data_IF_900612823889
#
_entry.id   IF_900612823889
#
_cell.length_a   1.000
_cell.length_b   1.000
_cell.length_c   1.000
_cell.angle_alpha   90.00
_cell.angle_beta   90.00
_cell.angle_gamma   90.00
#
_symmetry.space_group_name_H-M   'P 1'
#
loop_
_entity.id
_entity.type
_entity.pdbx_description
1 polymer ?
#
# COMPACT_ATOMS: atom_id res chain seq x y z
N UNK A 1 20.78 5.49 -57.00
CA UNK A 1 19.68 4.72 -56.30
C UNK A 1 19.48 4.98 -54.70
N UNK A 2 18.61 6.02 -54.23
CA UNK A 2 18.91 6.60 -53.10
C UNK A 2 17.97 5.63 -51.88
N UNK A 3 18.14 5.14 -51.29
CA UNK A 3 17.26 4.43 -50.66
C UNK A 3 17.08 5.14 -48.98
N UNK A 4 15.54 5.33 -48.80
CA UNK A 4 14.96 6.06 -47.96
C UNK A 4 14.87 5.14 -46.30
N UNK A 5 15.48 5.94 -45.34
CA UNK A 5 15.79 5.71 -44.01
C UNK A 5 14.50 6.35 -43.45
N UNK A 6 13.37 5.50 -43.13
CA UNK A 6 12.24 6.23 -42.38
C UNK A 6 12.82 6.89 -41.22
N UNK A 7 12.62 7.36 -40.91
CA UNK A 7 12.59 8.36 -39.31
C UNK A 7 11.62 8.11 -38.70
N UNK A 8 11.54 7.76 -37.47
CA UNK A 8 9.96 7.83 -37.54
C UNK A 8 10.22 8.81 -36.05
N UNK A 9 9.55 10.13 -35.82
CA UNK A 9 9.52 11.44 -34.83
C UNK A 9 9.05 10.74 -33.50
N UNK A 10 9.85 11.13 -32.74
CA UNK A 10 9.45 11.55 -31.55
C UNK A 10 8.30 12.49 -31.36
N UNK A 11 7.32 11.64 -31.23
CA UNK A 11 6.36 12.81 -30.57
C UNK A 11 6.52 14.16 -29.14
N UNK A 12 6.02 14.81 -29.45
CA UNK A 12 6.05 16.11 -28.34
C UNK A 12 6.28 15.67 -26.91
N UNK A 13 6.85 15.84 -26.32
CA UNK A 13 6.86 15.56 -24.74
C UNK A 13 6.03 16.50 -24.27
N UNK A 14 4.71 16.35 -23.61
CA UNK A 14 4.38 17.25 -22.85
C UNK A 14 4.34 17.93 -21.72
N UNK A 15 4.60 19.21 -21.24
CA UNK A 15 5.17 19.88 -20.39
C UNK A 15 4.91 19.25 -19.17
N UNK A 16 5.66 18.47 -18.18
CA UNK A 16 5.01 18.25 -17.05
C UNK A 16 4.93 19.16 -16.19
N UNK A 17 3.60 18.95 -15.35
CA UNK A 17 3.02 19.98 -14.60
C UNK A 17 4.37 20.42 -13.42
N UNK A 18 4.16 21.58 -13.25
CA UNK A 18 4.97 22.52 -12.51
C UNK A 18 5.28 21.73 -11.06
N UNK A 19 6.29 21.95 -10.45
CA UNK A 19 6.37 21.32 -8.97
C UNK A 19 5.89 22.41 -7.90
N UNK A 20 4.45 22.02 -7.20
CA UNK A 20 4.51 22.48 -6.36
C UNK A 20 5.73 22.84 -4.71
N UNK A 21 5.76 23.82 -4.58
CA UNK A 21 6.97 23.97 -3.77
C UNK A 21 6.67 22.95 -1.92
N UNK A 22 8.10 21.79 -1.90
CA UNK A 22 8.47 21.19 -0.80
C UNK A 22 7.93 21.93 0.12
N UNK A 23 6.57 21.72 1.08
CA UNK A 23 6.14 22.22 2.34
C UNK A 23 6.60 21.17 3.22
N UNK A 24 7.76 21.18 4.74
CA UNK A 24 7.97 20.58 5.26
C UNK A 24 6.70 20.30 6.13
N UNK A 25 6.06 19.02 5.96
CA UNK A 25 4.72 18.45 6.96
C UNK A 25 5.35 17.30 7.01
N UNK A 26 5.64 17.22 8.83
CA UNK A 26 5.43 16.09 9.10
C UNK A 26 4.15 16.21 9.53
N UNK A 27 3.54 14.81 9.98
CA UNK A 27 2.57 14.56 11.03
C UNK A 27 1.40 15.55 11.18
N UNK A 28 0.45 15.62 11.06
CA UNK A 28 -0.78 16.46 11.20
C UNK A 28 -0.41 18.08 11.63
N UNK A 29 -0.34 18.83 10.88
CA UNK A 29 0.38 20.15 11.26
C UNK A 29 -0.15 20.55 12.74
N UNK A 30 0.48 21.39 13.20
CA UNK A 30 0.29 21.94 14.28
C UNK A 30 -1.44 22.56 14.60
N UNK A 31 -1.16 23.11 12.91
CA UNK A 31 -2.24 24.06 12.63
C UNK A 31 -3.45 22.72 12.44
N UNK A 32 -3.29 21.86 11.88
CA UNK A 32 -4.53 20.89 11.55
C UNK A 32 -5.20 20.44 12.92
N UNK A 33 -4.29 20.03 13.57
CA UNK A 33 -4.77 19.74 14.94
C UNK A 33 -5.07 20.88 15.83
N UNK A 34 -5.40 21.94 15.87
CA UNK A 34 -5.57 23.07 16.33
C UNK A 34 -7.14 23.52 15.86
N UNK A 35 -7.25 23.44 14.34
CA UNK A 35 -8.56 23.49 13.35
C UNK A 35 -9.24 22.19 13.86
N UNK A 36 -8.60 21.02 13.98
CA UNK A 36 -9.55 20.08 14.42
C UNK A 36 -10.17 20.18 16.17
N UNK A 37 -9.35 20.53 17.00
CA UNK A 37 -9.44 20.64 18.28
C UNK A 37 -10.47 21.37 18.72
N UNK A 38 -10.28 22.94 18.28
CA UNK A 38 -10.59 24.28 18.86
C UNK A 38 -12.36 23.86 19.22
N UNK A 39 -13.30 23.19 17.31
CA UNK A 39 -14.51 24.02 17.00
C UNK A 39 -15.17 22.44 18.62
N UNK A 40 -14.86 21.20 18.39
CA UNK A 40 -15.41 20.41 19.50
C UNK A 40 -14.92 20.89 20.82
N UNK A 41 -14.21 21.50 21.37
CA UNK A 41 -13.74 22.02 22.51
C UNK A 41 -15.06 23.12 22.72
N UNK A 42 -14.93 23.92 21.54
CA UNK A 42 -15.94 24.81 21.52
C UNK A 42 -17.52 24.75 21.62
N UNK A 43 -17.77 23.32 21.22
CA UNK A 43 -18.88 22.71 21.14
C UNK A 43 -19.16 22.07 22.66
N UNK A 44 -18.43 21.28 23.37
CA UNK A 44 -18.13 21.20 24.73
C UNK A 44 -18.82 21.87 25.42
N UNK A 45 -18.15 23.17 25.08
CA UNK A 45 -17.89 24.84 26.38
C UNK A 45 -20.02 24.54 26.09
N UNK A 46 -20.68 25.11 24.49
CA UNK A 46 -22.02 25.00 24.30
C UNK A 46 -22.96 24.40 24.85
N UNK A 47 -22.46 22.94 25.17
CA UNK A 47 -23.24 21.95 25.20
C UNK A 47 -23.08 22.09 27.16
N UNK A 48 -22.06 21.84 27.54
CA UNK A 48 -21.76 21.62 28.82
C UNK A 48 -21.67 22.91 30.08
N UNK A 49 -21.49 23.95 29.23
CA UNK A 49 -22.00 25.77 29.78
C UNK A 49 -22.41 26.37 29.02
N UNK A 50 -23.85 26.60 28.86
CA UNK A 50 -24.27 27.41 27.77
C UNK A 50 -24.49 28.79 27.57
N UNK A 51 -24.35 29.13 29.18
CA UNK A 51 -24.18 30.42 29.04
C UNK A 51 -22.83 31.20 29.04
N UNK A 52 -21.61 30.47 28.99
CA UNK A 52 -20.00 30.91 29.01
C UNK A 52 -20.13 30.57 27.63
N UNK A 53 -20.96 29.16 27.48
CA UNK A 53 -20.33 28.76 25.86
C UNK A 53 -20.94 29.81 25.06
N UNK A 54 -22.03 30.39 25.03
CA UNK A 54 -22.91 31.25 24.30
C UNK A 54 -21.79 32.63 24.33
N UNK A 55 -21.76 33.17 25.35
CA UNK A 55 -20.70 34.51 25.45
C UNK A 55 -19.30 34.22 24.84
N UNK A 56 -18.55 33.16 24.84
CA UNK A 56 -17.21 33.01 23.80
C UNK A 56 -18.03 32.16 22.88
N UNK A 57 -18.65 31.95 22.54
CA UNK A 57 -19.32 31.32 21.01
C UNK A 57 -19.51 32.59 19.82
N UNK A 58 -20.08 33.77 20.38
CA UNK A 58 -20.28 34.72 19.94
C UNK A 58 -18.99 35.14 18.76
N UNK A 59 -17.99 35.19 19.52
CA UNK A 59 -16.34 35.47 18.93
C UNK A 59 -15.67 33.81 18.38
N UNK A 60 -15.90 33.01 19.12
CA UNK A 60 -14.93 32.16 18.30
C UNK A 60 -15.29 31.42 17.00
N UNK A 61 -17.15 30.79 17.27
CA UNK A 61 -17.51 30.61 16.17
C UNK A 61 -16.90 30.91 15.21
N UNK A 62 -17.41 32.24 14.31
CA UNK A 62 -17.27 33.08 13.47
C UNK A 62 -15.71 33.28 13.21
N UNK A 63 -14.55 33.19 13.98
CA UNK A 63 -13.72 33.01 14.30
C UNK A 63 -12.98 32.01 13.44
N UNK A 64 -13.31 30.45 13.88
CA UNK A 64 -13.02 29.51 13.51
C UNK A 64 -13.88 29.10 11.92
N UNK A 65 -14.94 29.75 11.76
CA UNK A 65 -15.32 29.56 10.29
C UNK A 65 -14.22 30.01 9.78
N UNK A 66 -14.12 31.33 10.08
CA UNK A 66 -12.99 32.18 9.19
C UNK A 66 -11.57 31.29 8.93
N UNK A 67 -11.18 30.28 10.07
CA UNK A 67 -9.87 29.85 9.93
C UNK A 67 -9.98 28.91 8.91
N UNK A 68 -11.12 27.91 9.21
CA UNK A 68 -11.74 26.91 8.04
C UNK A 68 -11.56 27.42 7.09
N UNK A 69 -12.47 28.39 6.40
CA UNK A 69 -12.94 29.21 5.01
C UNK A 69 -11.13 28.81 4.63
N UNK A 70 -10.35 29.85 5.42
CA UNK A 70 -8.88 30.32 5.09
C UNK A 70 -7.87 28.74 4.69
N UNK A 71 -8.34 27.84 5.61
CA UNK A 71 -7.66 26.50 5.24
C UNK A 71 -7.94 25.67 4.23
N UNK A 72 -9.41 25.90 3.92
CA UNK A 72 -9.81 25.08 2.45
C UNK A 72 -9.44 25.71 1.72
N UNK A 73 -9.55 27.66 1.09
CA UNK A 73 -8.66 27.89 -0.46
C UNK A 73 -7.99 27.39 -0.03
N UNK A 74 -6.45 26.66 0.71
CA UNK A 74 -5.04 26.26 0.85
C UNK A 74 -5.42 24.64 0.56
N UNK A 75 -5.93 23.88 1.49
CA UNK A 75 -5.88 22.19 1.62
C UNK A 75 -7.92 22.39 1.92
N UNK A 76 -8.53 21.51 0.49
CA UNK A 76 -9.85 21.45 1.17
C UNK A 76 -10.03 19.61 1.39
N UNK A 77 -9.95 19.87 2.97
CA UNK A 77 -10.13 18.54 3.91
C UNK A 77 -11.62 18.02 3.81
N UNK A 78 -11.95 17.61 2.57
CA UNK A 78 -13.51 17.11 2.52
C UNK A 78 -13.76 16.10 3.60
N UNK A 79 -12.98 15.33 3.96
CA UNK A 79 -13.69 14.60 4.72
C UNK A 79 -13.41 14.95 6.26
N UNK A 80 -13.41 16.57 6.53
CA UNK A 80 -13.96 17.26 7.71
C UNK A 80 -15.92 17.60 7.69
N UNK A 81 -16.28 17.22 6.67
CA UNK A 81 -17.51 17.65 6.34
C UNK A 81 -18.48 17.18 7.58
N UNK A 82 -18.31 16.55 8.32
CA UNK A 82 -19.33 16.67 10.05
C UNK A 82 -18.59 17.84 11.15
N UNK A 83 -17.12 18.30 10.74
CA UNK A 83 -16.69 19.63 11.35
C UNK A 83 -17.43 21.05 10.71
N UNK A 84 -17.84 20.91 9.86
CA UNK A 84 -18.30 22.16 8.73
C UNK A 84 -19.79 22.39 9.10
N UNK A 85 -20.14 20.89 9.05
CA UNK A 85 -21.78 21.11 10.10
C UNK A 85 -21.87 21.60 11.37
N UNK A 86 -20.46 21.28 11.93
CA UNK A 86 -20.58 20.86 13.41
C UNK A 86 -20.39 22.81 13.44
N UNK A 87 -19.84 23.27 12.85
CA UNK A 87 -19.45 24.85 12.88
C UNK A 87 -20.48 25.85 12.73
N UNK A 88 -21.66 25.43 10.98
CA UNK A 88 -22.96 25.72 10.60
C UNK A 88 -23.91 25.81 12.15
N UNK A 89 -23.94 24.83 12.78
CA UNK A 89 -24.89 24.60 14.05
C UNK A 89 -24.38 25.33 14.82
N UNK A 90 -23.04 25.44 14.94
CA UNK A 90 -22.97 26.28 16.32
C UNK A 90 -23.01 28.04 16.36
N UNK A 91 -23.04 28.10 14.68
CA UNK A 91 -23.19 29.26 14.42
C UNK A 91 -25.18 29.71 14.68
N UNK A 92 -25.51 29.03 14.07
CA UNK A 92 -27.21 29.26 14.53
C UNK A 92 -27.89 28.84 15.87
N UNK A 93 -27.08 28.71 16.84
CA UNK A 93 -27.35 27.98 18.24
C UNK A 93 -26.77 29.37 19.03
N UNK A 94 -25.51 30.10 18.91
CA UNK A 94 -25.13 31.31 19.34
C UNK A 94 -25.93 32.39 19.03
N UNK A 95 -26.18 32.38 17.25
CA UNK A 95 -27.62 33.48 16.76
C UNK A 95 -29.21 33.09 17.06
N UNK A 96 -29.54 32.26 17.71
CA UNK A 96 -30.92 32.17 17.81
C UNK A 96 -31.40 31.48 19.21
N UNK A 97 -32.30 32.37 19.87
CA UNK A 97 -32.34 32.20 21.56
C UNK A 97 -33.63 31.43 21.36
N UNK A 98 -34.23 30.07 21.09
CA UNK A 98 -34.84 29.39 20.88
C UNK A 98 -34.29 28.07 20.72
N UNK A 99 -34.65 26.92 21.85
CA UNK A 99 -34.95 25.08 21.43
C UNK A 99 -33.79 24.83 21.80
N UNK A 100 -33.29 25.27 23.04
CA UNK A 100 -31.93 25.24 23.28
C UNK A 100 -31.56 23.65 23.88
N UNK A 101 -32.73 22.77 24.03
CA UNK A 101 -32.17 21.37 24.15
C UNK A 101 -31.96 20.93 23.34
N UNK A 102 -32.96 20.85 22.36
CA UNK A 102 -32.45 19.94 20.61
C UNK A 102 -31.15 20.48 20.14
N UNK A 103 -31.32 22.24 20.26
CA UNK A 103 -29.85 22.45 19.61
C UNK A 103 -28.50 22.21 20.15
N UNK A 104 -28.55 21.81 21.56
CA UNK A 104 -27.49 21.20 22.53
C UNK A 104 -26.95 19.38 21.96
N UNK A 105 -28.46 18.82 22.02
CA UNK A 105 -28.23 17.57 21.66
C UNK A 105 -27.84 17.32 20.12
N UNK A 106 -28.38 18.17 19.30
CA UNK A 106 -27.65 18.47 17.72
C UNK A 106 -26.28 18.89 17.55
N UNK A 107 -25.84 19.55 18.46
CA UNK A 107 -24.32 20.44 18.60
C UNK A 107 -23.57 19.00 19.31
N UNK A 108 -23.96 18.18 20.25
CA UNK A 108 -23.30 17.02 20.67
C UNK A 108 -22.89 16.03 19.99
N UNK A 109 -23.84 15.63 19.29
CA UNK A 109 -24.05 14.57 18.51
C UNK A 109 -22.52 14.94 17.36
N UNK A 110 -22.64 16.38 16.74
CA UNK A 110 -22.09 16.66 15.80
C UNK A 110 -20.73 16.55 16.21
N UNK A 111 -20.27 16.80 17.42
CA UNK A 111 -18.73 17.27 18.08
C UNK A 111 -18.85 15.98 18.01
N UNK A 112 -19.59 14.41 18.35
CA UNK A 112 -18.90 13.63 18.28
C UNK A 112 -18.61 12.95 17.40
N UNK A 113 -19.33 12.88 16.47
CA UNK A 113 -18.74 12.58 14.80
C UNK A 113 -17.55 13.61 14.85
N UNK A 114 -17.59 14.80 15.13
CA UNK A 114 -16.38 15.70 14.45
C UNK A 114 -14.76 15.21 15.14
N UNK A 115 -15.08 14.53 16.53
CA UNK A 115 -14.10 14.28 17.40
C UNK A 115 -13.94 12.75 16.07
N UNK A 116 -14.62 11.86 15.78
CA UNK A 116 -14.55 10.61 14.79
C UNK A 116 -13.85 10.61 13.75
N UNK A 117 -13.92 12.35 13.44
CA UNK A 117 -12.72 12.94 12.01
C UNK A 117 -11.36 12.07 12.31
N UNK A 118 -11.25 12.69 13.65
CA UNK A 118 -9.89 12.23 14.06
C UNK A 118 -8.90 11.36 13.56
N UNK A 119 -10.24 9.81 13.63
CA UNK A 119 -9.72 8.51 14.00
C UNK A 119 -9.18 8.30 12.14
N UNK A 120 -9.46 9.02 11.33
CA UNK A 120 -8.95 8.95 9.88
C UNK A 120 -7.85 9.96 9.56
N UNK A 121 -6.98 10.09 9.83
CA UNK A 121 -5.30 11.54 9.69
C UNK A 121 -5.47 11.56 8.03
N UNK A 122 -5.65 13.00 8.12
CA UNK A 122 -5.56 13.67 6.19
C UNK A 122 -4.37 12.84 5.63
N UNK A 123 -3.40 12.52 6.24
CA UNK A 123 -1.93 12.32 5.25
C UNK A 123 -1.17 11.05 6.30
N UNK A 124 -1.97 9.93 6.10
CA UNK A 124 -1.31 8.80 6.80
C UNK A 124 0.65 8.70 6.90
N UNK A 125 0.73 7.93 8.32
CA UNK A 125 2.19 7.80 8.64
C UNK A 125 2.45 6.59 8.02
N UNK A 126 3.33 6.41 6.96
CA UNK A 126 3.77 4.88 6.54
C UNK A 126 5.07 4.20 7.98
N UNK A 127 5.48 3.50 8.40
CA UNK A 127 6.94 3.28 9.18
C UNK A 127 7.92 3.36 8.00
N UNK A 128 8.94 4.16 9.06
CA UNK A 128 10.79 4.23 8.40
C UNK A 128 10.71 3.16 8.08
N UNK A 129 11.47 2.83 7.31
CA UNK A 129 12.76 2.26 6.94
C UNK A 129 13.76 1.79 7.90
N UNK A 130 13.75 0.44 8.15
CA UNK A 130 15.29 -0.01 9.40
C UNK A 130 16.86 -0.11 8.70
N UNK A 131 16.44 -0.22 7.24
CA UNK A 131 17.49 -0.54 6.67
C UNK A 131 18.52 0.77 6.41
N UNK A 132 19.51 0.50 6.38
CA UNK A 132 20.80 1.42 6.75
C UNK A 132 20.60 2.56 5.40
N UNK A 133 20.02 2.17 4.39
CA UNK A 133 20.28 2.74 2.91
C UNK A 133 19.25 3.39 2.71
N UNK A 134 19.25 4.71 1.72
CA UNK A 134 18.37 5.55 1.33
C UNK A 134 17.41 4.86 0.02
N UNK A 135 16.57 5.00 -0.07
CA UNK A 135 15.30 4.52 -1.02
C UNK A 135 14.76 5.37 -2.42
N UNK A 136 15.51 4.67 -3.49
CA UNK A 136 14.86 5.43 -4.56
C UNK A 136 13.60 4.51 -5.55
N UNK A 137 13.24 5.16 -6.23
CA UNK A 137 11.80 4.57 -6.76
C UNK A 137 11.83 4.87 -8.54
N UNK A 138 11.72 4.08 -9.31
CA UNK A 138 11.09 4.42 -10.78
C UNK A 138 10.05 3.26 -11.07
N UNK A 139 9.29 3.63 -12.27
CA UNK A 139 7.85 2.89 -12.75
C UNK A 139 8.09 2.73 -14.38
N UNK A 140 8.10 1.25 -14.19
CA UNK A 140 8.32 0.99 -15.62
C UNK A 140 6.84 0.60 -16.43
N UNK A 141 6.22 1.13 -17.44
CA UNK A 141 5.01 0.64 -17.42
C UNK A 141 5.36 -0.03 -18.94
N UNK A 142 5.17 -1.30 -19.25
CA UNK A 142 4.87 -2.37 -20.43
C UNK A 142 3.96 -2.90 -20.96
N UNK A 143 3.68 -3.06 -21.93
CA UNK A 143 3.15 -3.19 -22.77
C UNK A 143 3.37 -4.99 -23.41
N UNK A 144 2.35 -5.87 -23.02
CA UNK A 144 3.02 -7.50 -23.77
C UNK A 144 2.42 -7.89 -25.06
N UNK A 145 2.80 -7.72 -26.14
CA UNK A 145 2.64 -7.56 -27.05
C UNK A 145 1.99 -9.14 -27.55
N UNK A 146 2.74 -9.88 -26.88
CA UNK A 146 2.17 -11.31 -27.18
C UNK A 146 0.50 -11.64 -26.38
N UNK A 147 0.72 -10.96 -25.24
CA UNK A 147 -0.77 -11.25 -24.79
C UNK A 147 -1.54 -10.53 -25.05
N UNK A 148 -3.20 -10.92 -24.97
CA UNK A 148 -4.13 -9.78 -25.16
C UNK A 148 -4.70 -9.77 -23.77
N UNK A 149 -4.63 -8.69 -23.67
CA UNK A 149 -6.04 -8.42 -22.19
C UNK A 149 -7.55 -8.79 -22.40
N UNK A 150 -7.74 -9.33 -21.48
CA UNK A 150 -8.94 -10.64 -21.14
C UNK A 150 -10.40 -9.68 -21.34
N UNK A 151 -9.87 -8.32 -20.44
CA UNK A 151 -10.80 -7.82 -19.74
C UNK A 151 -11.41 -6.03 -20.36
N UNK A 152 -10.81 -6.04 -21.53
CA UNK A 152 -11.19 -4.88 -22.53
C UNK A 152 -11.44 -5.03 -24.02
N UNK A 153 -11.13 -4.64 -25.01
CA UNK A 153 -11.35 -5.14 -26.11
C UNK A 153 -10.70 -5.36 -26.95
N UNK A 154 -11.19 -6.34 -27.94
CA UNK A 154 -10.15 -7.86 -28.03
C UNK A 154 -9.23 -7.55 -29.24
N UNK A 155 -9.34 -6.15 -29.60
CA UNK A 155 -7.23 -5.79 -29.75
C UNK A 155 -6.56 -5.48 -28.79
N UNK A 156 -6.93 -5.41 -27.88
CA UNK A 156 -5.88 -4.79 -26.02
C UNK A 156 -4.98 -5.60 -26.04
N UNK A 157 -3.62 -5.19 -25.19
CA UNK A 157 -2.33 -6.16 -24.87
C UNK A 157 -2.28 -5.58 -23.44
N UNK A 158 -1.79 -6.53 -22.74
CA UNK A 158 -2.31 -6.96 -21.43
C UNK A 158 -0.72 -6.34 -21.41
N UNK A 159 -1.28 -4.45 -20.36
CA UNK A 159 -0.50 -3.56 -20.03
C UNK A 159 0.07 -4.55 -18.51
N UNK A 160 1.21 -4.65 -18.03
CA UNK A 160 2.25 -4.62 -16.78
C UNK A 160 3.48 -3.48 -16.33
N UNK A 161 2.44 -2.89 -15.14
CA UNK A 161 2.82 -1.74 -14.75
C UNK A 161 3.77 -2.24 -13.09
N UNK A 162 5.18 -1.79 -12.96
CA UNK A 162 6.02 -2.20 -12.07
C UNK A 162 6.90 -0.81 -12.01
N UNK A 163 6.98 -1.00 -10.36
CA UNK A 163 7.54 -0.22 -9.70
C UNK A 163 8.54 -0.55 -8.90
N UNK A 164 10.10 0.30 -8.88
CA UNK A 164 10.97 -0.62 -8.38
C UNK A 164 11.26 0.47 -7.46
N UNK A 165 11.77 -0.35 -5.79
CA UNK A 165 12.01 0.00 -4.95
C UNK A 165 13.40 -0.47 -5.09
N UNK A 166 14.34 0.45 -4.62
CA UNK A 166 16.05 -0.06 -4.77
C UNK A 166 16.82 1.22 -3.93
N UNK A 167 18.42 0.47 -3.14
CA UNK A 167 18.73 1.32 -2.90
C UNK A 167 19.68 2.15 -3.22
N UNK A 168 19.19 3.90 -2.80
CA UNK A 168 19.54 4.54 -3.41
C UNK A 168 21.33 5.44 -2.62
N UNK A 169 21.86 6.55 -3.21
CA UNK A 169 23.19 6.32 -2.73
C UNK A 169 22.73 7.67 -1.83
N UNK A 170 21.82 8.37 -2.11
CA UNK A 170 21.43 9.80 -1.21
C UNK A 170 19.87 9.43 -0.83
N UNK A 171 19.13 10.01 0.13
CA UNK A 171 18.12 10.40 0.26
C UNK A 171 17.86 12.09 -0.13
N UNK A 172 17.79 11.98 -1.55
CA UNK A 172 17.92 13.80 -1.90
C UNK A 172 16.83 13.77 -3.28
N UNK A 173 16.16 14.33 -3.06
CA UNK A 173 15.71 15.18 -4.68
C UNK A 173 13.74 14.79 -4.08
N UNK A 174 12.58 14.84 -5.09
CA UNK A 174 11.35 14.83 -5.35
C UNK A 174 11.22 13.53 -4.31
N UNK A 175 10.61 13.26 -3.61
CA UNK A 175 9.47 12.64 -2.74
C UNK A 175 8.78 11.92 -4.19
N UNK A 176 8.85 10.45 -3.88
CA UNK A 176 7.84 9.54 -5.01
C UNK A 176 6.39 9.44 -4.28
N UNK A 177 5.35 9.75 -5.49
CA UNK A 177 3.71 9.92 -4.85
C UNK A 177 3.28 8.70 -4.61
N UNK A 178 2.21 8.43 -3.69
CA UNK A 178 2.08 6.99 -3.13
C UNK A 178 1.09 6.12 -4.19
N UNK A 179 0.37 7.43 -4.90
CA UNK A 179 -0.92 6.70 -5.83
C UNK A 179 -0.33 7.75 -7.35
N UNK A 180 -0.52 6.76 -7.92
CA UNK A 180 0.18 7.75 -9.38
C UNK A 180 -1.35 7.89 -10.50
N UNK A 181 -2.42 7.51 -9.69
CA UNK A 181 -3.50 7.85 -10.16
C UNK A 181 -4.73 8.33 -8.98
N UNK A 182 -3.80 9.46 -8.48
CA UNK A 182 -4.41 10.03 -7.39
C UNK A 182 -5.74 10.73 -8.21
N UNK A 183 -5.95 11.50 -9.57
CA UNK A 183 -7.07 12.46 -9.49
C UNK A 183 -8.21 11.44 -9.82
N UNK A 184 -8.12 10.51 -10.00
CA UNK A 184 -9.03 9.40 -10.94
C UNK A 184 -9.25 8.12 -9.80
N UNK A 185 -9.98 8.54 -8.65
CA UNK A 185 -10.35 7.52 -8.05
C UNK A 185 -11.28 6.53 -8.07
N UNK A 186 -11.72 5.53 -8.03
CA UNK A 186 -12.66 4.50 -8.31
C UNK A 186 -13.36 5.01 -6.74
N UNK A 187 -14.85 4.53 -6.45
CA UNK A 187 -15.45 5.10 -4.69
C UNK A 187 -14.53 4.27 -3.74
N UNK A 188 -13.94 3.48 -4.37
CA UNK A 188 -12.85 2.64 -2.96
C UNK A 188 -11.76 1.87 -3.61
N UNK A 189 -10.59 1.75 -3.14
CA UNK A 189 -9.47 1.35 -3.43
C UNK A 189 -8.65 0.29 -2.42
N UNK A 190 -9.21 -1.26 -2.93
CA UNK A 190 -8.90 -2.17 -2.00
C UNK A 190 -10.06 -2.07 -0.35
N UNK A 191 -10.94 -2.22 -0.67
CA UNK A 191 -12.29 -1.78 0.45
C UNK A 191 -12.01 -0.19 1.29
N UNK A 192 -11.06 0.65 0.65
CA UNK A 192 -10.79 1.63 1.35
C UNK A 192 -11.68 3.04 1.07
N UNK A 193 -12.43 4.09 1.35
CA UNK A 193 -12.91 4.81 0.49
C UNK A 193 -12.16 5.87 0.31
N UNK A 194 -12.66 6.17 -1.48
CA UNK A 194 -11.57 7.19 -1.83
C UNK A 194 -12.04 8.41 -1.39
N UNK A 195 -13.13 8.82 -0.53
CA UNK A 195 -13.72 10.09 -0.08
C UNK A 195 -12.45 10.49 1.64
N UNK A 196 -11.05 9.57 1.76
CA UNK A 196 -10.62 9.49 3.13
C UNK A 196 -8.87 9.81 1.83
N UNK A 197 -8.71 9.89 0.88
CA UNK A 197 -7.86 9.38 0.18
C UNK A 197 -7.04 10.67 -0.45
N UNK A 198 -8.20 11.92 -0.36
CA UNK A 198 -7.95 13.00 -0.71
C UNK A 198 -6.53 13.98 -0.94
N UNK A 199 -5.60 13.47 0.17
CA UNK A 199 -4.25 13.88 0.49
C UNK A 199 -2.67 13.10 0.28
N UNK A 200 -3.16 11.98 -0.61
CA UNK A 200 -2.25 10.98 -0.41
C UNK A 200 -0.94 10.79 -1.13
N UNK A 201 -1.26 11.95 -2.18
CA UNK A 201 0.34 12.40 -2.89
C UNK A 201 1.20 12.74 -2.01
N UNK A 202 0.36 13.38 -0.65
CA UNK A 202 1.56 13.86 0.27
C UNK A 202 1.89 12.61 0.87
N UNK A 203 1.32 11.42 1.08
CA UNK A 203 2.21 10.13 1.70
C UNK A 203 4.04 10.48 1.98
N UNK A 204 4.51 10.38 2.53
CA UNK A 204 5.54 9.70 2.68
C UNK A 204 5.91 8.54 2.39
N UNK A 205 6.47 7.96 1.25
CA UNK A 205 7.01 6.74 0.56
C UNK A 205 8.69 5.98 1.27
N UNK A 206 8.89 7.60 1.82
CA UNK A 206 10.45 7.05 1.97
C UNK A 206 11.18 6.56 0.68
N UNK A 207 11.02 6.85 -0.39
CA UNK A 207 11.30 6.81 -1.82
C UNK A 207 11.20 8.10 -2.38
N UNK A 208 12.34 8.35 -3.06
CA UNK A 208 13.30 9.46 -3.88
C UNK A 208 12.94 9.22 -5.32
N UNK A 209 12.26 10.11 -6.22
CA UNK A 209 11.89 10.12 -7.70
C UNK A 209 13.94 10.48 -8.09
N UNK A 210 14.40 9.96 -9.44
CA UNK A 210 15.40 10.54 -10.24
C UNK A 210 17.02 10.75 -9.27
N UNK A 211 16.58 9.54 -8.40
CA UNK A 211 18.24 9.41 -7.73
C UNK A 211 18.81 8.05 -8.42
N UNK A 212 20.25 8.23 -8.44
CA UNK A 212 21.23 7.00 -8.62
C UNK A 212 20.95 5.84 -7.25
N UNK A 213 20.73 4.54 -8.15
CA UNK A 213 20.83 3.54 -7.56
C UNK A 213 22.42 3.28 -6.29
N UNK A 214 22.68 3.03 -5.36
CA UNK A 214 23.70 2.66 -4.43
C UNK A 214 25.20 2.05 -4.73
N UNK A 215 25.69 2.63 -5.27
CA UNK A 215 27.34 1.85 -5.51
C UNK A 215 28.03 0.89 -4.52
N UNK A 216 27.29 1.06 -3.06
CA UNK A 216 27.31 0.19 -1.76
C UNK A 216 28.15 -1.01 -2.46
N UNK A 217 27.38 -1.81 -3.50
CA UNK A 217 27.35 -2.54 -4.27
C UNK A 217 26.97 -2.87 -6.00
N UNK A 218 27.78 -3.35 -6.55
CA UNK A 218 27.71 -3.78 -7.91
C UNK A 218 26.60 -4.42 -8.53
N UNK A 219 26.44 -5.13 -8.16
CA UNK A 219 24.87 -5.65 -8.17
C UNK A 219 24.00 -6.15 -7.04
N UNK A 220 22.55 -5.94 -7.57
CA UNK A 220 21.44 -6.10 -6.42
C UNK A 220 20.87 -7.33 -6.15
N UNK A 221 20.36 -8.23 -5.29
CA UNK A 221 20.10 -9.01 -5.35
C UNK A 221 18.17 -8.68 -5.84
N UNK A 222 16.85 -9.33 -6.37
CA UNK A 222 15.90 -9.27 -7.15
C UNK A 222 14.80 -9.48 -6.37
N UNK A 223 14.02 -9.06 -5.64
CA UNK A 223 12.79 -9.28 -5.32
C UNK A 223 11.60 -9.17 -6.20
N UNK A 224 10.89 -9.52 -7.11
CA UNK A 224 9.20 -9.71 -7.43
C UNK A 224 8.43 -9.86 -6.50
N UNK A 225 7.53 -8.66 -6.31
CA UNK A 225 6.55 -8.34 -5.38
C UNK A 225 5.29 -8.78 -6.20
N UNK A 226 4.29 -9.39 -6.15
CA UNK A 226 2.75 -9.59 -6.07
C UNK A 226 1.87 -8.93 -4.94
N UNK A 227 0.76 -8.20 -5.13
CA UNK A 227 0.08 -7.08 -4.38
C UNK A 227 -0.91 -8.41 -3.80
N UNK A 228 -1.83 -8.16 -2.93
CA UNK A 228 -3.28 -9.04 -2.92
C UNK A 228 -4.10 -8.49 -3.31
N UNK A 229 -5.08 -9.28 -3.76
CA UNK A 229 -6.28 -9.13 -4.62
C UNK A 229 -6.90 -7.75 -4.88
N UNK A 230 -7.45 -7.05 -5.67
CA UNK A 230 -7.52 -6.01 -5.79
C UNK A 230 -7.13 -4.55 -4.94
N UNK A 231 -5.57 -5.10 -4.32
CA UNK A 231 -4.80 -3.90 -4.17
C UNK A 231 -3.95 -3.24 -4.90
N UNK A 232 -3.75 -2.20 -4.99
CA UNK A 232 -2.45 -2.00 -5.99
C UNK A 232 -1.49 -1.91 -5.33
N UNK A 233 0.12 -1.73 -5.80
CA UNK A 233 1.48 -2.11 -5.54
C UNK A 233 1.31 -0.93 -4.12
N UNK A 234 1.12 0.25 -4.62
CA UNK A 234 1.44 1.36 -3.50
C UNK A 234 0.79 0.99 -2.07
N UNK A 235 -0.45 -0.10 -1.80
CA UNK A 235 -0.57 -0.25 -0.45
C UNK A 235 0.67 -0.66 0.26
N UNK A 236 1.75 -1.56 -0.33
CA UNK A 236 3.06 -1.90 -0.14
C UNK A 236 4.13 -1.22 0.34
N UNK A 237 4.23 -0.03 0.11
CA UNK A 237 5.01 0.60 -0.10
C UNK A 237 5.92 0.72 1.70
N UNK A 238 5.53 0.81 2.63
CA UNK A 238 6.16 0.89 3.78
C UNK A 238 7.05 -0.88 3.91
N UNK A 239 6.26 -1.81 3.24
CA UNK A 239 6.64 -3.00 3.27
C UNK A 239 8.09 -3.31 2.68
N UNK A 240 7.76 -2.53 1.23
CA UNK A 240 8.84 -2.52 0.28
C UNK A 240 10.07 -2.06 0.20
N UNK A 241 9.52 -0.49 0.60
CA UNK A 241 10.48 0.32 1.34
C UNK A 241 11.98 -0.06 1.81
N UNK A 242 11.34 -0.77 2.97
CA UNK A 242 12.50 -1.50 4.26
C UNK A 242 12.94 -1.99 3.63
N UNK A 243 12.77 -3.14 2.60
CA UNK A 243 13.14 -4.08 1.84
C UNK A 243 14.35 -3.52 0.73
N UNK A 244 14.06 -2.51 0.51
CA UNK A 244 14.88 -1.41 -0.35
C UNK A 244 16.07 -1.48 0.43
N UNK A 245 15.70 -0.50 1.39
CA UNK A 245 16.84 0.15 2.55
C UNK A 245 17.27 -1.06 3.05
N UNK A 246 17.07 -2.34 2.86
CA UNK A 246 18.07 -3.58 3.52
C UNK A 246 18.84 -4.28 2.50
N UNK A 247 19.08 -3.80 1.09
CA UNK A 247 19.54 -3.97 0.07
C UNK A 247 18.69 -5.29 -0.87
N UNK A 248 18.04 -4.48 -1.25
CA UNK A 248 17.14 -5.40 -2.19
C UNK A 248 16.45 -4.43 -3.09
N UNK A 249 17.06 -5.10 -4.47
CA UNK A 249 15.65 -4.28 -5.50
C UNK A 249 14.42 -4.56 -5.79
N UNK A 250 13.28 -4.55 -5.19
CA UNK A 250 11.95 -4.81 -5.04
C UNK A 250 11.30 -4.47 -6.37
N UNK A 251 10.94 -4.79 -7.16
CA UNK A 251 9.76 -4.94 -8.39
C UNK A 251 8.52 -5.14 -8.12
N UNK A 252 7.72 -4.19 -7.38
CA UNK A 252 6.48 -4.40 -7.40
C UNK A 252 5.62 -3.91 -8.41
N UNK A 253 4.55 -5.62 -8.69
CA UNK A 253 3.71 -5.42 -10.00
C UNK A 253 2.20 -5.15 -9.66
N UNK A 254 1.83 -4.31 -10.48
CA UNK A 254 0.15 -4.14 -10.38
C UNK A 254 -0.15 -5.19 -11.73
N UNK A 255 -1.39 -5.50 -11.32
CA UNK A 255 -2.12 -6.29 -12.04
C UNK A 255 -3.27 -5.38 -13.12
N UNK A 256 -3.15 -5.08 -14.16
CA UNK A 256 -4.74 -3.94 -14.18
C UNK A 256 -6.07 -4.85 -14.50
N UNK A 257 -6.74 -4.14 -13.90
CA UNK A 257 -8.53 -4.36 -14.33
C UNK A 257 -8.96 -5.12 -12.99
N UNK A 258 -7.86 -5.46 -12.42
CA UNK A 258 -7.98 -6.60 -11.24
C UNK A 258 -7.35 -5.48 -10.02
N UNK A 259 -6.37 -4.70 -9.81
CA UNK A 259 -6.03 -3.37 -8.97
C UNK A 259 -6.73 -2.39 -9.37
N UNK A 260 -7.46 -2.16 -8.10
CA UNK A 260 -8.45 -1.23 -7.97
C UNK A 260 -7.88 0.77 -8.77
N UNK A 261 -6.71 0.69 -8.80
CA UNK A 261 -5.99 1.98 -9.76
C UNK A 261 -5.06 1.59 -10.13
N UNK A 262 -4.52 2.03 -11.62
CA UNK A 262 -3.70 1.73 -12.14
C UNK A 262 -3.42 2.83 -13.52
N UNK A 263 -2.13 2.92 -13.82
CA UNK A 263 -1.95 4.21 -14.53
C UNK A 263 -0.97 3.27 -15.70
N UNK A 264 -2.03 3.30 -16.98
CA UNK A 264 -0.96 2.10 -18.20
C UNK A 264 0.20 3.19 -19.19
N UNK A 265 0.32 2.24 -19.91
CA UNK A 265 1.73 2.85 -20.90
C UNK A 265 0.98 3.67 -21.45
N UNK A 266 -0.39 4.25 -21.75
CA UNK A 266 -0.69 4.91 -22.71
C UNK A 266 -1.25 6.13 -21.69
N UNK A 267 -1.35 6.17 -20.47
CA UNK A 267 -1.67 7.41 -19.34
C UNK A 267 -2.87 7.31 -19.30
N UNK A 268 -3.37 5.98 -19.84
CA UNK A 268 -5.23 5.58 -19.31
C UNK A 268 -5.34 5.17 -17.52
N UNK A 269 -6.36 5.52 -16.75
CA UNK A 269 -5.73 5.02 -15.42
C UNK A 269 -6.62 3.57 -15.40
N UNK A 270 -6.67 2.57 -15.66
CA UNK A 270 -7.28 1.35 -15.17
C UNK A 270 -7.77 1.51 -13.94
N UNK A 271 -9.05 1.12 -13.56
CA UNK A 271 -9.67 0.64 -12.50
C UNK A 271 -10.31 -0.83 -12.81
N UNK A 272 -10.78 -1.53 -11.48
CA UNK A 272 -10.67 -2.72 -11.54
C UNK A 272 -12.52 -3.14 -12.34
N UNK A 273 -12.59 -3.98 -13.19
CA UNK A 273 -13.69 -4.18 -13.85
C UNK A 273 -14.14 -5.50 -13.22
N UNK A 274 -13.89 -6.28 -12.23
CA UNK A 274 -14.13 -7.53 -12.13
C UNK A 274 -14.60 -7.49 -10.84
N UNK A 275 -15.88 -8.35 -10.85
CA UNK A 275 -16.35 -8.33 -9.13
C UNK A 275 -16.81 -10.34 -9.14
N UNK A 276 -15.85 -10.21 -8.24
CA UNK A 276 -15.65 -11.52 -7.99
C UNK A 276 -16.86 -12.33 -7.41
N UNK A 277 -16.72 -13.84 -8.66
CA UNK A 277 -18.61 -14.11 -8.73
C UNK A 277 -18.31 -15.06 -7.21
N UNK A 278 -19.88 -14.79 -6.83
CA UNK A 278 -20.10 -15.88 -5.65
C UNK A 278 -20.06 -17.45 -5.82
N UNK A 279 -19.22 -18.33 -6.02
CA UNK A 279 -19.10 -20.15 -5.96
C UNK A 279 -18.90 -19.99 -7.55
N UNK A 280 -17.81 -19.23 -8.18
CA UNK A 280 -16.74 -19.69 -9.37
C UNK A 280 -15.21 -20.06 -8.65
N UNK A 281 -14.94 -21.11 -8.48
CA UNK A 281 -13.62 -21.93 -7.71
C UNK A 281 -12.57 -21.54 -9.14
N UNK A 282 -12.78 -21.40 -10.30
CA UNK A 282 -11.94 -20.96 -11.46
C UNK A 282 -11.64 -20.09 -11.16
N UNK A 283 -12.32 -18.70 -10.58
CA UNK A 283 -11.84 -17.45 -10.75
C UNK A 283 -10.34 -17.19 -10.15
N UNK A 284 -10.59 -17.69 -8.86
CA UNK A 284 -9.03 -17.15 -8.62
C UNK A 284 -7.66 -18.07 -9.64
N UNK A 285 -7.78 -19.43 -9.88
CA UNK A 285 -6.92 -20.00 -10.64
C UNK A 285 -6.86 -19.32 -12.15
N UNK A 286 -7.64 -18.75 -12.88
CA UNK A 286 -7.19 -18.10 -13.62
C UNK A 286 -6.43 -16.71 -13.62
N UNK A 287 -7.16 -15.39 -12.38
CA UNK A 287 -6.33 -14.62 -12.47
C UNK A 287 -4.66 -15.02 -11.48
N UNK A 288 -4.43 -16.41 -11.21
CA UNK A 288 -3.69 -16.63 -10.58
C UNK A 288 -3.01 -17.06 -11.81
N UNK A 289 -2.77 -17.73 -12.91
CA UNK A 289 -2.46 -17.86 -14.02
C UNK A 289 -1.94 -16.51 -15.19
N UNK A 290 -2.71 -15.39 -14.80
CA UNK A 290 -2.28 -14.59 -15.21
C UNK A 290 -1.13 -13.47 -14.43
N UNK A 291 -1.15 -13.26 -13.28
CA UNK A 291 -0.56 -12.94 -12.66
C UNK A 291 0.75 -14.13 -12.60
N UNK A 292 1.16 -15.11 -12.47
CA UNK A 292 2.24 -15.99 -13.19
C UNK A 292 3.07 -15.39 -14.38
N UNK A 293 1.95 -15.36 -14.96
CA UNK A 293 2.24 -14.77 -16.77
C UNK A 293 2.92 -13.57 -16.89
N UNK A 294 2.21 -12.54 -15.73
CA UNK A 294 2.78 -11.25 -15.82
C UNK A 294 4.56 -10.83 -15.09
N UNK A 295 4.35 -11.98 -13.80
CA UNK A 295 5.55 -11.91 -12.99
C UNK A 295 7.03 -13.00 -14.01
N UNK A 296 6.07 -13.91 -14.86
CA UNK A 296 7.59 -14.23 -16.17
C UNK A 296 7.70 -13.17 -17.11
N UNK A 297 6.85 -12.41 -17.25
CA UNK A 297 6.80 -11.07 -18.17
C UNK A 297 7.71 -10.22 -17.61
N UNK A 298 7.93 -9.89 -16.45
CA UNK A 298 8.54 -9.36 -15.98
C UNK A 298 10.48 -9.78 -15.58
N UNK A 299 10.25 -10.74 -15.21
CA UNK A 299 11.99 -11.89 -15.39
C UNK A 299 11.98 -11.50 -17.04
N UNK A 300 11.24 -11.54 -18.24
CA UNK A 300 11.65 -11.64 -19.49
C UNK A 300 12.36 -10.10 -20.21
N UNK A 301 11.48 -8.94 -19.33
CA UNK A 301 11.90 -7.69 -19.33
C UNK A 301 13.31 -7.04 -18.64
N UNK A 302 13.66 -7.44 -17.93
CA UNK A 302 14.56 -7.55 -16.49
C UNK A 302 15.87 -8.21 -17.24
N UNK A 303 15.83 -9.57 -17.89
CA UNK A 303 16.52 -10.48 -18.62
C UNK A 303 16.80 -9.85 -20.03
N UNK A 304 16.21 -9.40 -20.47
CA UNK A 304 16.36 -9.31 -21.71
C UNK A 304 16.56 -7.96 -22.60
N UNK A 305 17.02 -7.44 -21.15
CA UNK A 305 18.00 -6.17 -22.17
C UNK A 305 17.50 -4.79 -22.40
N UNK A 306 15.91 -4.86 -21.90
CA UNK A 306 14.96 -3.21 -21.98
C UNK A 306 15.80 -1.96 -21.09
N UNK A 307 15.30 -0.81 -21.59
CA UNK A 307 15.75 -0.05 -20.83
C UNK A 307 15.24 0.18 -19.43
N UNK A 308 16.30 -0.10 -18.25
CA UNK A 308 15.85 -0.34 -17.35
C UNK A 308 16.31 1.16 -16.16
N UNK A 309 16.59 2.31 -17.19
CA UNK A 309 17.20 3.34 -16.53
C UNK A 309 18.06 2.94 -15.34
N UNK A 310 17.84 3.34 -13.92
CA UNK A 310 18.86 3.38 -13.12
C UNK A 310 18.87 2.36 -12.33
N UNK A 311 18.31 1.05 -12.73
CA UNK A 311 18.53 -0.08 -12.24
C UNK A 311 19.62 -0.64 -13.43
N UNK A 312 19.99 -0.25 -15.09
CA UNK A 312 20.83 -0.88 -15.84
C UNK A 312 21.78 -1.58 -15.31
N UNK A 313 22.17 -2.56 -15.32
CA UNK A 313 23.43 -3.34 -15.17
C UNK A 313 23.39 -3.55 -13.58
N UNK A 314 22.44 -3.35 -12.44
CA UNK A 314 22.82 -3.06 -11.02
C UNK A 314 21.55 -3.86 -10.33
N UNK A 315 20.92 -5.53 -11.53
CA UNK A 315 19.98 -6.07 -11.18
C UNK A 315 20.66 -7.47 -11.02
N UNK A 316 21.19 -8.41 -9.38
CA UNK A 316 21.88 -9.39 -9.60
C UNK A 316 20.49 -10.51 -10.14
N UNK A 317 20.45 -10.86 -11.57
CA UNK A 317 20.10 -11.92 -11.99
C UNK A 317 20.07 -13.23 -11.96
N UNK A 318 21.27 -13.27 -11.46
CA UNK A 318 21.17 -14.97 -10.53
C UNK A 318 20.78 -15.24 -9.07
N UNK A 319 20.51 -14.12 -8.23
CA UNK A 319 19.48 -14.10 -7.01
C UNK A 319 18.27 -13.38 -7.20
N UNK A 320 17.49 -14.38 -8.16
CA UNK A 320 15.56 -13.52 -8.47
C UNK A 320 14.94 -14.29 -7.39
N UNK A 321 14.30 -14.04 -6.99
CA UNK A 321 13.12 -14.21 -5.42
C UNK A 321 12.03 -13.61 -5.85
N UNK A 322 10.55 -14.11 -5.37
CA UNK A 322 9.04 -14.11 -5.87
C UNK A 322 8.50 -14.21 -4.20
N UNK A 323 7.74 -12.87 -3.86
CA UNK A 323 7.25 -12.66 -2.84
C UNK A 323 5.94 -11.84 -3.27
N UNK A 324 4.82 -12.02 -2.18
CA UNK A 324 4.16 -11.47 -2.26
C UNK A 324 2.50 -12.08 -0.99
N UNK A 325 1.87 -11.34 -1.05
CA UNK A 325 0.91 -11.14 0.08
C UNK A 325 -0.68 -11.30 -0.39
N UNK A 326 -1.04 -12.27 0.68
CA UNK A 326 -2.69 -12.56 0.17
C UNK A 326 -2.65 -13.67 -1.33
N UNK A 327 -2.97 -13.10 -1.83
CA UNK A 327 -3.46 -14.08 -3.68
C UNK A 327 -1.90 -13.83 -4.15
N UNK A 328 -1.61 -12.38 -3.84
CA UNK A 328 0.26 -12.24 -4.65
C UNK A 328 1.11 -13.53 -4.13
N UNK A 329 0.89 -14.19 -2.65
CA UNK A 329 1.89 -14.85 -2.30
C UNK A 329 1.69 -16.75 -2.97
N UNK A 330 0.41 -16.73 -3.67
CA UNK A 330 -0.19 -17.94 -3.92
C UNK A 330 0.20 -17.52 -5.55
N UNK A 331 0.78 -16.64 -6.39
CA UNK A 331 1.14 -16.20 -7.48
C UNK A 331 2.68 -16.55 -7.46
N UNK A 332 3.52 -15.57 -6.50
CA UNK A 332 4.55 -15.95 -5.97
C UNK A 332 5.12 -17.23 -6.12
N UNK A 333 4.60 -17.96 -5.03
CA UNK A 333 4.71 -19.44 -5.17
C UNK A 333 4.45 -20.49 -6.72
N UNK A 334 3.20 -20.12 -7.31
CA UNK A 334 3.30 -20.16 -8.94
C UNK A 334 4.13 -20.12 -9.67
N UNK A 335 4.79 -18.91 -9.60
CA UNK A 335 5.39 -18.34 -10.37
C UNK A 335 7.09 -19.01 -10.14
N UNK A 336 7.02 -19.09 -8.92
CA UNK A 336 8.49 -19.77 -8.31
C UNK A 336 8.52 -21.37 -9.57
N UNK A 337 7.16 -21.98 -8.84
CA UNK A 337 7.13 -23.61 -9.61
C UNK A 337 7.33 -23.39 -10.99
N UNK A 338 6.60 -22.76 -11.89
CA UNK A 338 6.72 -22.10 -13.54
C UNK A 338 8.12 -21.83 -14.38
N UNK A 339 9.03 -21.09 -13.64
CA UNK A 339 10.29 -20.27 -13.99
C UNK A 339 11.30 -20.58 -12.78
N UNK A 340 12.36 -20.73 -13.73
CA UNK A 340 13.39 -21.56 -13.19
C UNK A 340 14.22 -20.34 -12.90
N UNK A 341 14.47 -19.14 -13.04
CA UNK A 341 15.06 -18.05 -13.20
C UNK A 341 14.65 -17.71 -11.37
N UNK A 342 13.37 -17.96 -10.83
CA UNK A 342 13.59 -17.70 -9.50
C UNK A 342 13.92 -18.56 -8.77
N UNK A 343 14.71 -18.21 -7.36
CA UNK A 343 15.33 -19.19 -6.92
C UNK A 343 14.68 -19.37 -5.30
N UNK A 344 13.94 -18.77 -4.89
CA UNK A 344 12.95 -18.54 -3.92
C UNK A 344 11.77 -18.18 -4.11
N UNK A 345 10.82 -18.31 -3.17
CA UNK A 345 9.25 -17.80 -3.20
C UNK A 345 8.94 -17.55 -1.82
N UNK A 346 8.35 -15.95 -1.18
CA UNK A 346 8.03 -16.20 0.34
C UNK A 346 6.26 -15.68 -0.37
N UNK A 347 5.43 -16.63 0.59
CA UNK A 347 4.29 -16.74 0.57
C UNK A 347 3.65 -15.70 1.96
N UNK A 348 2.78 -14.59 1.79
CA UNK A 348 2.92 -13.27 3.46
C UNK A 348 1.34 -13.76 3.53
N UNK A 349 0.62 -14.93 3.78
CA UNK A 349 -0.52 -15.27 4.50
C UNK A 349 -1.65 -14.83 3.40
N UNK A 350 -1.23 -15.97 2.27
CA UNK A 350 -1.54 -16.23 1.19
C UNK A 350 -2.28 -17.72 1.00
N UNK A 351 -3.52 -17.64 0.34
CA UNK A 351 -4.48 -18.82 0.40
C UNK A 351 -3.63 -19.21 -1.06
N UNK A 352 -4.08 -20.71 -1.01
CA UNK A 352 -3.28 -21.45 -2.47
C UNK A 352 -4.36 -21.92 -3.26
N UNK A 353 -4.00 -21.20 -4.85
CA UNK A 353 -5.28 -21.86 -5.67
C UNK A 353 -4.98 -22.77 -6.92
N UNK A 354 -5.77 -23.69 -7.24
CA UNK A 354 -5.58 -24.95 -8.06
C UNK A 354 -4.87 -26.11 -7.77
N UNK A 355 -3.85 -26.24 -8.51
CA UNK A 355 -3.43 -27.43 -8.46
C UNK A 355 -1.81 -27.10 -7.62
N UNK A 356 -2.11 -25.72 -7.16
CA UNK A 356 -0.23 -25.21 -6.55
C UNK A 356 -0.07 -26.05 -5.40
N UNK A 357 -1.16 -26.64 -4.74
CA UNK A 357 -0.72 -27.56 -3.06
C UNK A 357 -0.24 -28.80 -3.38
N UNK A 358 -0.58 -29.30 -4.72
CA UNK A 358 0.44 -30.54 -5.28
C UNK A 358 1.21 -30.58 -6.03
N UNK A 359 1.85 -29.60 -6.24
CA UNK A 359 2.59 -29.25 -7.08
C UNK A 359 4.11 -29.58 -6.21
N UNK A 360 4.76 -29.82 -6.79
CA UNK A 360 6.79 -30.62 -5.85
C UNK A 360 7.12 -29.24 -6.41
N UNK A 361 7.91 -28.76 -5.11
CA UNK A 361 8.76 -27.63 -5.58
C UNK A 361 10.12 -28.03 -4.85
N UNK A 362 11.08 -27.35 -5.53
CA UNK A 362 12.52 -28.37 -5.09
C UNK A 362 13.49 -26.37 -4.91
N UNK A 363 13.04 -25.17 -4.45
CA UNK A 363 13.57 -24.22 -4.23
C UNK A 363 13.10 -23.81 -3.16
N UNK A 364 13.67 -23.08 -2.38
CA UNK A 364 13.32 -22.87 -1.05
C UNK A 364 12.08 -21.76 -0.87
N UNK A 365 11.21 -22.16 0.11
CA UNK A 365 9.86 -21.62 0.31
C UNK A 365 10.09 -20.99 1.56
N UNK A 366 9.37 -19.81 2.20
CA UNK A 366 8.84 -19.14 3.38
C UNK A 366 7.65 -18.90 3.11
N UNK A 367 6.76 -19.21 3.76
CA UNK A 367 5.23 -19.29 4.49
C UNK A 367 5.38 -18.29 5.83
N UNK A 368 5.02 -17.16 5.45
CA UNK A 368 4.24 -15.99 7.24
C UNK A 368 2.78 -16.02 7.06
N UNK A 369 2.31 -16.43 8.39
CA UNK A 369 1.13 -16.68 8.47
C UNK A 369 0.72 -15.45 9.47
N UNK A 370 -0.21 -14.57 9.13
CA UNK A 370 -1.25 -13.78 10.53
C UNK A 370 -1.42 -14.73 11.64
N UNK A 371 -2.01 -14.22 12.79
CA UNK A 371 -2.47 -14.86 14.12
C UNK A 371 -3.41 -15.44 13.36
N UNK A 372 -3.67 -17.10 13.88
CA UNK A 372 -5.15 -18.14 13.32
C UNK A 372 -5.87 -17.95 14.33
N UNK A 373 -5.73 -17.42 15.70
CA UNK A 373 -6.69 -17.21 16.51
C UNK A 373 -7.34 -15.94 16.25
N UNK A 374 -7.01 -14.73 15.99
CA UNK A 374 -7.42 -13.86 15.25
C UNK A 374 -8.08 -13.71 13.64
N UNK A 375 -7.23 -14.29 12.82
CA UNK A 375 -8.38 -14.34 11.67
C UNK A 375 -8.57 -15.17 10.84
N UNK A 376 -9.19 -16.23 11.74
CA UNK A 376 -9.72 -17.74 11.69
C UNK A 376 -9.55 -18.13 10.42
N UNK A 377 -8.67 -18.44 9.92
CA UNK A 377 -7.98 -19.14 8.52
C UNK A 377 -8.92 -20.25 7.80
N UNK A 378 -9.49 -20.03 6.99
CA UNK A 378 -10.06 -21.19 6.27
C UNK A 378 -9.65 -22.33 6.22
N UNK A 379 -10.64 -23.26 6.10
CA UNK A 379 -9.48 -25.00 6.34
C UNK A 379 -8.77 -24.96 4.73
N UNK A 380 -8.80 -24.37 3.57
CA UNK A 380 -8.66 -24.44 2.01
C UNK A 380 -7.27 -23.70 2.31
N UNK A 381 -7.05 -22.63 3.11
CA UNK A 381 -5.96 -21.64 3.81
C UNK A 381 -4.94 -23.09 4.29
N UNK A 382 -5.38 -23.46 5.19
CA UNK A 382 -4.54 -24.44 6.47
C UNK A 382 -4.33 -25.83 5.85
N UNK A 383 -5.29 -26.60 5.16
CA UNK A 383 -4.70 -27.72 4.21
C UNK A 383 -4.19 -27.25 2.53
N UNK A 384 -4.53 -26.34 2.26
CA UNK A 384 -3.91 -26.25 1.22
C UNK A 384 -2.14 -25.81 1.33
N UNK A 385 -1.79 -24.90 2.34
CA UNK A 385 -0.47 -24.88 2.56
C UNK A 385 0.41 -25.76 2.73
N UNK A 386 -0.28 -26.58 4.14
CA UNK A 386 0.19 -28.41 4.83
C UNK A 386 0.54 -29.25 3.92
N UNK A 387 -0.24 -29.21 2.48
CA UNK A 387 -0.33 -30.01 1.07
C UNK A 387 1.04 -29.66 0.73
N UNK A 388 0.97 -28.18 0.25
CA UNK A 388 2.10 -27.42 -0.70
C UNK A 388 3.78 -28.00 0.16
N UNK A 389 3.94 -28.01 1.60
CA UNK A 389 4.68 -28.16 2.47
C UNK A 389 5.25 -29.71 2.61
N UNK A 390 4.53 -30.54 2.40
CA UNK A 390 4.58 -31.99 2.46
C UNK A 390 5.32 -32.41 1.15
N UNK A 391 5.47 -31.62 -0.29
CA UNK A 391 6.20 -31.51 -0.89
C UNK A 391 6.59 -30.88 -2.01
N UNK A 392 7.48 -30.03 -0.89
CA UNK A 392 8.45 -29.18 -0.72
C UNK A 392 9.73 -30.29 -0.58
N UNK A 393 11.11 -29.83 -1.99
CA UNK A 393 11.97 -30.62 -1.60
C UNK A 393 13.04 -29.84 -1.23
N UNK A 394 12.93 -28.46 -0.78
CA UNK A 394 14.20 -27.69 -0.81
C UNK A 394 13.65 -27.15 0.75
N UNK A 395 14.52 -26.57 1.52
CA UNK A 395 14.82 -26.16 2.46
C UNK A 395 13.50 -25.25 2.62
N UNK A 396 12.44 -25.33 3.61
CA UNK A 396 11.33 -24.57 3.86
C UNK A 396 11.14 -24.31 5.27
N UNK A 397 10.08 -22.84 5.28
CA UNK A 397 10.04 -22.42 6.72
C UNK A 397 8.63 -22.27 6.51
N UNK A 398 8.12 -21.83 7.90
CA UNK A 398 6.77 -21.50 8.32
C UNK A 398 6.64 -21.00 9.83
N UNK A 399 6.25 -19.80 9.70
CA UNK A 399 5.93 -18.66 10.50
C UNK A 399 5.04 -18.08 10.55
N UNK A 400 4.17 -18.39 12.18
CA UNK A 400 3.14 -17.30 12.72
C UNK A 400 3.64 -16.26 13.13
N UNK A 401 2.53 -15.00 12.94
CA UNK A 401 3.10 -14.12 13.58
C UNK A 401 1.84 -13.87 14.70
N UNK A 402 2.12 -13.95 16.12
CA UNK A 402 1.09 -13.69 16.68
C UNK A 402 0.53 -12.25 17.06
N UNK A 403 -0.69 -11.92 17.09
CA UNK A 403 -1.68 -10.63 17.04
C UNK A 403 -1.53 -9.96 15.66
N UNK A 404 -0.37 -10.31 14.39
CA UNK A 404 -1.36 -9.96 13.09
C UNK A 404 -2.28 -10.55 12.67
N UNK A 405 -2.94 -9.59 11.79
CA UNK A 405 -3.87 -9.71 11.35
C UNK A 405 -3.38 -10.21 9.73
N UNK A 406 -4.42 -10.39 8.60
CA UNK A 406 -4.58 -10.14 7.45
C UNK A 406 -4.06 -9.24 6.66
N UNK A 407 -4.61 -8.31 7.21
CA UNK A 407 -4.47 -6.87 6.17
C UNK A 407 -2.78 -5.51 6.96
N UNK A 408 -2.37 -6.60 7.98
CA UNK A 408 -1.10 -5.67 8.48
C UNK A 408 -0.16 -5.72 7.66
N UNK A 409 0.35 -6.27 6.93
CA UNK A 409 0.95 -6.36 6.00
C UNK A 409 1.12 -5.49 5.31
N UNK A 410 0.18 -4.78 4.73
CA UNK A 410 -0.11 -3.75 3.73
C UNK A 410 -0.36 -2.40 4.87
N UNK A 411 -0.02 -1.60 3.99
CA UNK A 411 -0.37 0.25 4.43
C UNK A 411 -1.49 0.65 5.08
N UNK A 412 -2.87 -0.60 4.45
CA UNK A 412 -4.29 0.31 4.93
C UNK A 412 -4.47 -0.11 5.98
N UNK A 413 -3.64 -0.60 7.12
CA UNK A 413 -3.80 0.40 8.44
C UNK A 413 -3.22 1.13 8.83
N UNK A 414 -2.49 1.52 8.56
CA UNK A 414 -1.76 3.06 8.69
C UNK A 414 -2.93 4.18 8.43
N UNK A 415 -3.94 4.18 7.46
CA UNK A 415 -5.04 4.98 6.95
C UNK A 415 -5.83 5.66 8.24
N UNK A 416 -5.66 4.66 9.35
CA UNK A 416 -6.71 4.91 10.42
C UNK A 416 -6.06 5.74 11.22
N UNK A 417 -6.17 5.99 12.56
CA UNK A 417 -5.30 6.95 13.35
C UNK A 417 -4.81 5.76 14.61
N UNK A 418 -3.48 5.61 15.17
CA UNK A 418 -3.27 4.64 16.30
C UNK A 418 -4.21 4.44 17.66
N UNK A 419 -4.89 5.21 17.68
CA UNK A 419 -5.81 5.50 18.90
C UNK A 419 -6.82 4.37 18.16
N UNK A 420 -7.01 4.32 17.00
CA UNK A 420 -8.76 3.59 16.03
C UNK A 420 -7.96 2.45 16.16
N UNK A 421 -6.83 1.99 16.14
CA UNK A 421 -6.28 0.53 15.42
C UNK A 421 -5.77 0.22 17.06
N UNK A 422 -5.82 0.63 17.82
CA UNK A 422 -5.49 0.18 19.29
C UNK A 422 -7.33 -0.20 19.97
N UNK A 423 -8.38 0.67 19.74
CA UNK A 423 -9.84 0.11 20.31
C UNK A 423 -9.99 -0.83 19.70
N UNK A 424 -9.84 -0.49 18.38
CA UNK A 424 -10.04 -2.08 17.54
C UNK A 424 -9.26 -3.45 17.56
N UNK A 425 -8.19 -3.18 18.23
CA UNK A 425 -7.32 -4.95 18.72
C UNK A 425 -7.62 -5.10 19.57
N UNK A 426 -8.61 -4.11 20.57
CA UNK A 426 -8.95 -4.71 21.93
C UNK A 426 -10.49 -5.32 21.65
N UNK A 427 -11.31 -5.06 20.34
CA UNK A 427 -12.67 -5.32 20.24
C UNK A 427 -12.67 -6.34 19.64
N UNK A 428 -11.84 -6.59 18.68
CA UNK A 428 -11.78 -7.49 17.89
C UNK A 428 -10.51 -8.95 17.86
N UNK A 429 -9.82 -8.26 18.70
CA UNK A 429 -8.19 -8.99 18.34
C UNK A 429 -8.11 -8.76 17.25
N UNK A 430 -6.34 -8.79 17.79
CA UNK A 430 -5.63 -8.33 16.52
C UNK A 430 -5.48 -6.79 16.29
N UNK A 431 -3.89 -6.37 16.87
CA UNK A 431 -2.70 -5.83 15.66
C UNK A 431 -1.90 -5.17 16.51
N UNK A 432 -0.47 -6.49 16.35
CA UNK A 432 0.41 -6.09 16.87
C UNK A 432 0.94 -4.61 16.60
N UNK A 433 0.37 -4.09 16.06
CA UNK A 433 0.65 -2.73 15.11
C UNK A 433 1.30 -2.78 13.45
N UNK A 434 0.58 -2.88 12.89
CA UNK A 434 1.09 -2.99 11.29
C UNK A 434 2.56 -2.65 11.40
N UNK A 435 3.04 -1.96 11.52
CA UNK A 435 4.38 -1.22 11.41
C UNK A 435 5.11 -2.60 12.02
N UNK A 436 5.30 -3.18 12.93
CA UNK A 436 5.89 -4.18 13.67
C UNK A 436 5.76 -5.42 12.39
N UNK A 437 4.72 -5.73 12.44
CA UNK A 437 4.02 -6.82 11.39
C UNK A 437 4.98 -6.49 9.93
N UNK A 438 4.86 -5.56 9.47
CA UNK A 438 5.63 -5.53 8.58
C UNK A 438 7.19 -5.29 8.28
N UNK A 439 7.67 -4.73 9.44
CA UNK A 439 9.27 -4.75 10.19
C UNK A 439 9.59 -5.96 10.73
N UNK A 440 8.96 -7.12 11.58
CA UNK A 440 9.29 -8.35 11.67
C UNK A 440 9.04 -9.14 10.28
N UNK A 441 8.16 -9.22 9.43
CA UNK A 441 8.01 -9.78 8.01
C UNK A 441 8.95 -9.66 7.71
N UNK A 442 9.82 -8.60 7.52
CA UNK A 442 11.32 -8.19 6.67
C UNK A 442 12.46 -8.56 7.45
N UNK A 443 12.11 -8.65 9.13
CA UNK A 443 13.45 -9.37 9.47
C UNK A 443 13.60 -10.52 9.54
N UNK A 444 12.61 -11.20 9.29
CA UNK A 444 12.59 -12.85 8.72
C UNK A 444 12.35 -12.78 7.10
N UNK A 445 12.45 -11.93 6.43
CA UNK A 445 12.34 -12.33 4.60
C UNK A 445 13.72 -11.77 4.24
N UNK A 446 14.96 -11.16 4.86
CA UNK A 446 15.84 -10.52 4.80
C UNK A 446 16.98 -12.32 4.81
N UNK A 447 16.85 -12.56 5.61
CA UNK A 447 17.86 -13.77 5.36
C UNK A 447 17.36 -14.56 4.93
N UNK A 448 16.15 -15.23 4.75
CA UNK A 448 15.45 -15.88 3.59
C UNK A 448 15.96 -15.55 2.24
N UNK A 449 15.73 -14.48 2.07
CA UNK A 449 15.60 -13.66 0.61
C UNK A 449 17.64 -13.79 0.28
N UNK A 450 18.47 -14.05 1.17
CA UNK A 450 19.57 -13.97 1.10
C UNK A 450 20.48 -15.69 1.51
N UNK A 451 19.25 -16.32 1.39
CA UNK A 451 19.78 -18.07 1.48
C UNK A 451 20.48 -18.38 2.45
N UNK A 452 20.34 -17.51 3.99
CA UNK A 452 21.01 -17.71 4.99
C UNK A 452 20.14 -18.48 6.21
N UNK A 453 19.76 -19.64 5.88
CA UNK A 453 18.75 -20.14 6.52
C UNK A 453 19.48 -20.55 7.53
N UNK A 454 20.28 -20.52 8.27
CA UNK A 454 20.82 -20.13 10.28
C UNK A 454 20.36 -19.10 10.07
N UNK A 455 19.95 -17.58 9.55
CA UNK A 455 19.49 -16.63 10.26
C UNK A 455 18.17 -16.16 10.35
N UNK A 456 17.68 -17.19 9.22
CA UNK A 456 15.94 -16.78 9.36
C UNK A 456 15.29 -17.56 10.59
N UNK A 457 15.60 -18.41 11.21
CA UNK A 457 15.51 -19.01 12.36
C UNK A 457 15.86 -17.83 14.00
N UNK A 458 17.01 -18.12 14.01
CA UNK A 458 17.89 -16.48 14.76
C UNK A 458 16.52 -15.37 14.60
N UNK A 459 16.66 -14.55 13.40
CA UNK A 459 15.58 -13.68 13.21
C UNK A 459 13.97 -13.75 13.66
N UNK A 460 13.12 -14.92 13.53
CA UNK A 460 12.61 -15.30 14.02
C UNK A 460 12.15 -15.14 15.52
N UNK A 461 13.54 -15.90 16.21
CA UNK A 461 13.75 -15.92 17.73
C UNK A 461 13.95 -14.55 18.49
N UNK A 462 13.86 -13.61 18.08
CA UNK A 462 14.06 -12.53 18.34
C UNK A 462 12.88 -11.65 18.85
N UNK A 463 11.82 -12.26 18.14
CA UNK A 463 10.15 -11.77 18.24
C UNK A 463 9.67 -12.30 18.96
N UNK A 464 9.41 -11.82 20.01
CA UNK A 464 8.62 -12.28 20.89
C UNK A 464 7.22 -12.73 20.28
N UNK A 465 6.51 -13.85 20.24
CA UNK A 465 5.19 -14.66 19.56
C UNK A 465 5.31 -14.44 18.25
N UNK A 466 6.54 -14.92 18.09
CA UNK A 466 6.53 -15.65 16.24
C UNK A 466 6.79 -16.78 16.43
N UNK A 467 5.91 -18.07 16.01
CA UNK A 467 6.03 -19.35 16.32
C UNK A 467 6.38 -19.94 15.05
N UNK A 468 7.40 -21.24 15.14
CA UNK A 468 7.90 -21.66 14.23
C UNK A 468 6.27 -23.03 14.33
N UNK A 469 5.61 -23.38 12.81
CA UNK A 469 4.58 -24.06 12.65
C UNK A 469 5.11 -25.64 11.96
#
# INVERSE_FOLDING_TARGET
MRTHALVRHAGPITPGIPPRPDRNERAVSVIDAVMLAAPVAAAILLVVSPRLGRRVGVVAVPVLIVGHAGLWLVEPYRQWWPLYLLLVAMLVFVATTGRELLGRIGIGVLAAISAAVWLVPPVPELPEPTGPRAVGSAIFRWVDQARPEARTEADDRRNVVVQAWYPAEFASGRRWVYLDGQEDLPSQVAMVPSLIMGAYDRIDTHAYADVPVSQARQRWPVVLFSPGYGAPRAFYSGLVADLAARGFVVLAVDHPYEAAVTELADGTIAHTVETMPVDDPRFMVERQAIRTADLRFVLDQISGGTDLGPLADRLDLTHISAIGHSFGGAAALSALSADRRLVAAANLDGTLYGDLPQRTIDRPVLILESDREITGHSDRYLDGNADLLRRLRAPSFRYEIGEADHISFTDAPHFVSAPVRFVASLLVGGSRGPADTQRLGNDILTPFLLGDHAEIAQAAARHPGVTAR
#
